data_IF_058040644001
#
_entry.id   IF_058040644001
#
_cell.length_a   1.000
_cell.length_b   1.000
_cell.length_c   1.000
_cell.angle_alpha   90.00
_cell.angle_beta   90.00
_cell.angle_gamma   90.00
#
_symmetry.space_group_name_H-M   'P 1'
#
loop_
_entity.id
_entity.type
_entity.pdbx_description
1 polymer ?
#
# COMPACT_ATOMS: atom_id res chain seq x y z
N UNK A 1 12.07 -1.74 -4.99
CA UNK A 1 10.55 -1.98 -4.70
C UNK A 1 10.18 -3.00 -4.38
N UNK A 2 9.57 -3.14 -3.11
CA UNK A 2 9.78 -4.44 -2.53
C UNK A 2 8.99 -4.27 -1.04
N UNK A 3 7.47 -4.00 -1.34
CA UNK A 3 6.68 -3.97 0.00
C UNK A 3 5.17 -4.85 -0.30
N UNK A 4 5.20 -5.08 -1.48
CA UNK A 4 3.86 -6.40 -2.11
C UNK A 4 3.76 -7.09 -3.18
N UNK A 5 4.92 -7.85 -3.50
CA UNK A 5 4.99 -8.74 -4.34
C UNK A 5 5.87 -10.33 -3.62
N UNK A 6 4.86 -11.27 -3.44
CA UNK A 6 5.43 -12.77 -3.49
C UNK A 6 4.96 -13.57 -2.41
N UNK A 7 3.69 -13.69 -2.07
CA UNK A 7 3.45 -15.03 -0.92
C UNK A 7 3.96 -16.22 -1.78
N UNK A 8 4.65 -16.44 -2.83
CA UNK A 8 5.32 -17.53 -3.32
C UNK A 8 6.42 -17.38 -4.16
N UNK A 9 7.24 -18.19 -4.14
CA UNK A 9 8.61 -18.61 -4.77
C UNK A 9 8.60 -17.93 -6.59
N UNK A 10 6.65 -18.40 -6.84
CA UNK A 10 7.02 -18.40 -8.20
C UNK A 10 6.19 -17.15 -8.65
N UNK A 11 5.33 -16.41 -7.74
CA UNK A 11 5.25 -14.70 -7.79
C UNK A 11 6.58 -13.62 -7.99
N UNK A 12 7.35 -14.08 -6.64
CA UNK A 12 8.95 -13.86 -6.62
C UNK A 12 9.87 -13.75 -7.71
N UNK A 13 9.57 -15.00 -8.62
CA UNK A 13 10.06 -14.91 -10.00
C UNK A 13 9.55 -14.68 -11.31
N UNK A 14 8.33 -14.28 -11.40
CA UNK A 14 7.84 -13.87 -12.05
C UNK A 14 8.15 -11.84 -12.24
N UNK A 15 8.03 -11.35 -11.27
CA UNK A 15 8.55 -9.88 -10.80
C UNK A 15 9.91 -9.71 -11.57
N UNK A 16 10.89 -10.77 -10.98
CA UNK A 16 12.64 -10.92 -11.40
C UNK A 16 12.40 -10.79 -12.94
N UNK A 17 11.34 -11.46 -13.50
CA UNK A 17 11.62 -11.60 -14.72
C UNK A 17 10.70 -10.41 -15.68
N UNK A 18 10.23 -10.04 -15.32
CA UNK A 18 9.35 -8.35 -15.64
C UNK A 18 10.52 -7.48 -15.41
N UNK A 19 11.38 -7.49 -14.12
CA UNK A 19 12.42 -6.78 -14.18
C UNK A 19 13.68 -6.76 -14.90
N UNK A 20 13.98 -8.25 -15.22
CA UNK A 20 14.76 -8.38 -16.29
C UNK A 20 14.56 -7.79 -17.56
N UNK A 21 13.22 -8.31 -17.97
CA UNK A 21 13.03 -7.98 -19.18
C UNK A 21 12.45 -5.36 -19.77
N UNK A 22 12.58 -5.61 -18.43
CA UNK A 22 12.50 -3.83 -18.58
C UNK A 22 13.37 -3.40 -18.67
N UNK A 23 14.99 -3.59 -17.92
CA UNK A 23 15.99 -3.43 -17.87
C UNK A 23 16.84 -3.22 -19.22
N UNK A 24 16.51 -4.84 -19.84
CA UNK A 24 16.93 -5.38 -21.30
C UNK A 24 16.45 -4.76 -22.59
N UNK A 25 15.07 -4.45 -22.44
CA UNK A 25 14.46 -3.08 -23.63
C UNK A 25 14.40 -2.24 -22.89
N UNK A 26 15.24 -1.48 -21.95
CA UNK A 26 15.04 -0.16 -21.27
C UNK A 26 15.12 0.89 -22.41
N UNK A 27 16.13 1.34 -23.29
CA UNK A 27 16.49 1.58 -24.00
C UNK A 27 14.72 1.43 -25.20
N UNK A 28 14.76 0.68 -25.60
CA UNK A 28 13.42 0.93 -26.61
C UNK A 28 12.10 1.35 -25.84
N UNK A 29 11.89 0.65 -25.01
CA UNK A 29 10.99 1.19 -24.04
C UNK A 29 10.54 2.74 -23.36
N UNK A 30 11.75 3.43 -23.14
CA UNK A 30 11.51 4.69 -22.28
C UNK A 30 12.63 5.79 -22.85
N UNK A 31 13.30 5.47 -24.10
CA UNK A 31 14.15 6.72 -24.45
C UNK A 31 13.77 6.54 -26.09
N UNK A 32 12.90 5.99 -26.87
CA UNK A 32 12.34 6.32 -27.86
C UNK A 32 10.86 6.72 -27.93
N UNK A 33 10.60 7.49 -28.64
CA UNK A 33 9.22 8.69 -28.31
C UNK A 33 8.81 9.16 -30.05
N UNK A 34 7.78 9.39 -29.94
CA UNK A 34 7.64 10.06 -31.41
C UNK A 34 8.27 10.68 -32.38
N UNK A 35 8.95 11.17 -31.56
CA UNK A 35 9.90 12.44 -32.39
C UNK A 35 11.20 11.42 -32.40
N UNK A 36 11.79 10.46 -32.05
CA UNK A 36 12.54 9.57 -32.91
C UNK A 36 13.05 9.02 -33.89
N UNK A 37 14.29 9.37 -34.55
CA UNK A 37 14.46 8.80 -35.82
C UNK A 37 14.80 7.36 -35.60
N UNK A 38 15.53 7.14 -36.81
CA UNK A 38 15.88 5.85 -37.47
C UNK A 38 16.99 5.54 -36.68
N UNK A 39 17.81 6.79 -36.77
CA UNK A 39 19.30 6.66 -35.90
C UNK A 39 19.02 6.12 -34.26
N UNK A 40 18.04 6.89 -33.65
CA UNK A 40 17.44 6.76 -32.61
C UNK A 40 16.90 5.35 -32.20
N UNK A 41 16.13 4.81 -32.78
CA UNK A 41 15.86 3.54 -33.34
C UNK A 41 17.02 2.62 -33.07
N UNK A 42 17.95 2.79 -34.12
CA UNK A 42 19.21 1.43 -34.51
C UNK A 42 20.25 1.81 -33.01
N UNK A 43 20.12 2.98 -32.62
CA UNK A 43 21.25 2.78 -31.21
C UNK A 43 20.86 1.84 -29.87
N UNK A 44 19.55 2.22 -29.87
CA UNK A 44 18.42 1.87 -28.81
C UNK A 44 18.22 0.26 -28.90
N UNK A 45 18.11 -0.14 -30.19
CA UNK A 45 18.27 -1.84 -30.97
C UNK A 45 19.80 -2.17 -30.03
N UNK A 46 20.88 -1.94 -30.73
CA UNK A 46 22.27 -1.90 -30.56
C UNK A 46 22.79 -1.96 -28.80
N UNK A 47 22.10 -1.59 -28.34
CA UNK A 47 22.05 -1.14 -26.45
C UNK A 47 20.92 -2.63 -25.99
N UNK A 48 20.09 -2.55 -26.65
CA UNK A 48 19.01 -3.77 -26.17
C UNK A 48 20.04 -5.16 -26.30
N UNK A 49 20.38 -5.52 -27.83
CA UNK A 49 21.42 -6.58 -27.62
C UNK A 49 22.64 -6.50 -27.48
N UNK A 50 23.38 -5.94 -27.04
CA UNK A 50 24.32 -6.15 -25.97
C UNK A 50 23.96 -6.24 -24.22
N UNK A 51 22.72 -5.88 -23.86
CA UNK A 51 22.00 -6.23 -22.37
C UNK A 51 21.30 -8.00 -23.04
N UNK A 52 20.78 -8.18 -24.89
CA UNK A 52 20.37 -9.99 -24.30
C UNK A 52 21.64 -10.99 -24.45
N UNK A 53 22.85 -9.90 -25.25
CA UNK A 53 24.07 -11.35 -24.53
C UNK A 53 24.66 -11.26 -23.51
N UNK A 54 23.88 -10.53 -22.66
CA UNK A 54 24.13 -11.16 -21.05
C UNK A 54 23.22 -11.89 -19.95
N UNK A 55 22.30 -12.18 -21.15
CA UNK A 55 20.96 -13.10 -20.68
C UNK A 55 20.35 -14.08 -21.52
N UNK A 56 20.86 -15.50 -21.83
CA UNK A 56 20.49 -15.89 -23.06
C UNK A 56 18.70 -16.47 -22.95
N UNK A 57 18.43 -16.07 -21.96
CA UNK A 57 17.02 -16.83 -21.60
C UNK A 57 15.98 -15.53 -21.90
N UNK A 58 16.74 -13.76 -21.71
CA UNK A 58 15.73 -12.66 -21.67
C UNK A 58 14.62 -12.82 -22.56
N UNK A 59 14.51 -13.56 -23.90
CA UNK A 59 13.34 -13.97 -24.87
C UNK A 59 12.25 -14.69 -24.13
N UNK A 60 12.58 -15.59 -23.10
CA UNK A 60 12.00 -16.43 -22.75
C UNK A 60 11.09 -16.06 -21.79
N UNK A 61 11.86 -15.38 -20.60
CA UNK A 61 11.67 -14.28 -19.65
C UNK A 61 10.33 -12.64 -20.23
N UNK A 62 10.68 -12.33 -21.75
CA UNK A 62 9.21 -11.63 -22.04
C UNK A 62 8.52 -12.66 -22.16
N UNK A 63 8.58 -13.81 -23.09
CA UNK A 63 7.19 -14.63 -23.65
C UNK A 63 6.76 -14.71 -22.08
N UNK A 64 7.26 -15.31 -20.82
CA UNK A 64 6.87 -15.26 -19.64
C UNK A 64 5.55 -14.26 -18.91
N UNK A 65 6.52 -13.33 -18.52
CA UNK A 65 5.93 -11.61 -18.52
C UNK A 65 5.02 -11.77 -18.77
N UNK A 66 5.11 -12.19 -20.68
CA UNK A 66 3.56 -11.71 -21.51
C UNK A 66 2.27 -12.76 -20.84
N UNK A 67 2.74 -13.74 -20.94
CA UNK A 67 2.04 -14.79 -20.42
C UNK A 67 0.98 -14.45 -19.25
N UNK A 68 1.62 -13.73 -18.27
CA UNK A 68 1.33 -13.26 -17.34
C UNK A 68 1.00 -12.12 -17.06
N UNK A 69 0.89 -11.15 -18.11
CA UNK A 69 0.29 -9.44 -18.32
C UNK A 69 -0.82 -9.13 -17.14
N UNK A 70 -2.33 -10.35 -17.66
CA UNK A 70 -3.08 -10.12 -16.50
C UNK A 70 -3.20 -10.22 -14.85
N UNK A 71 -1.85 -11.24 -14.57
CA UNK A 71 -1.42 -10.94 -13.39
C UNK A 71 -1.03 -9.67 -12.32
N UNK A 72 0.12 -9.29 -13.61
CA UNK A 72 0.72 -8.21 -13.36
C UNK A 72 -0.44 -6.85 -13.03
N UNK A 73 -1.42 -6.67 -14.29
CA UNK A 73 -2.64 -5.54 -14.13
C UNK A 73 -3.92 -6.11 -13.05
N UNK A 74 -3.75 -6.89 -12.36
CA UNK A 74 -4.24 -7.10 -11.35
C UNK A 74 -3.85 -7.22 -10.02
N UNK A 75 -1.97 -7.16 -10.15
CA UNK A 75 -1.42 -6.86 -8.58
C UNK A 75 -1.10 -4.90 -9.04
N UNK A 76 -1.28 -4.38 -10.13
CA UNK A 76 -1.29 -2.98 -10.21
C UNK A 76 -2.76 -2.12 -9.29
N UNK A 77 -3.80 -3.04 -9.55
CA UNK A 77 -5.07 -2.65 -8.95
C UNK A 77 -5.30 -2.71 -8.16
N UNK A 78 -4.87 -3.98 -7.43
CA UNK A 78 -4.88 -4.38 -5.64
C UNK A 78 -4.15 -3.87 -5.24
N UNK A 79 -3.22 -3.73 -5.71
CA UNK A 79 -1.68 -2.27 -4.86
C UNK A 79 -2.74 -0.94 -5.15
N UNK A 80 -3.03 -0.38 -6.30
CA UNK A 80 -4.10 0.39 -6.12
C UNK A 80 -5.06 0.57 -4.88
N UNK A 81 -6.46 -0.37 -5.22
CA UNK A 81 -6.99 -1.23 -4.32
C UNK A 81 -7.16 -0.66 -2.42
N UNK A 82 -5.73 -1.80 -2.32
CA UNK A 82 -5.37 -1.95 -0.87
C UNK A 82 -4.81 -0.66 -0.49
N UNK A 83 -4.23 0.09 -1.24
CA UNK A 83 -3.55 1.28 -0.23
C UNK A 83 -4.66 2.38 0.02
N UNK A 84 -5.74 2.46 -1.55
CA UNK A 84 -6.86 3.56 -1.61
C UNK A 84 -7.41 3.09 -0.48
N UNK A 85 -7.84 2.10 0.01
CA UNK A 85 -8.76 1.52 0.69
C UNK A 85 -8.20 2.19 2.23
N UNK A 86 -7.15 1.57 3.20
CA UNK A 86 -6.38 1.75 4.56
C UNK A 86 -5.95 3.04 4.07
N UNK A 87 -5.52 3.97 3.21
CA UNK A 87 -5.59 5.53 3.34
C UNK A 87 -7.68 5.94 3.64
N UNK A 88 -8.56 5.88 3.09
CA UNK A 88 -9.64 5.54 3.33
C UNK A 88 -10.43 5.84 4.77
N UNK A 89 -10.16 4.23 4.92
CA UNK A 89 -10.12 3.97 6.54
C UNK A 89 -9.25 4.68 7.55
N UNK A 90 -8.06 5.22 7.22
CA UNK A 90 -7.23 6.39 8.00
C UNK A 90 -7.58 7.42 8.41
N UNK A 91 -8.00 8.00 6.96
CA UNK A 91 -8.76 9.14 6.80
C UNK A 91 -10.53 8.84 7.82
N UNK A 92 -11.38 8.05 7.88
CA UNK A 92 -12.50 7.64 8.56
C UNK A 92 -12.19 7.34 9.91
N UNK A 93 -11.25 6.92 10.52
CA UNK A 93 -9.96 6.82 11.50
C UNK A 93 -10.48 8.15 12.10
N UNK A 94 -9.63 9.39 11.54
CA UNK A 94 -9.51 10.34 11.97
C UNK A 94 -10.49 11.01 12.24
N UNK A 95 -11.54 10.98 11.43
CA UNK A 95 -13.07 11.86 10.85
C UNK A 95 -14.16 11.29 11.84
N UNK A 96 -14.22 9.81 12.40
CA UNK A 96 -14.78 9.55 13.27
C UNK A 96 -14.79 8.35 14.18
N UNK A 97 -13.69 7.91 14.50
CA UNK A 97 -12.91 6.87 15.41
C UNK A 97 -12.82 7.75 16.84
N UNK A 98 -12.55 6.77 17.76
CA UNK A 98 -13.36 7.04 18.94
C UNK A 98 -12.27 5.89 19.77
N UNK A 99 -11.69 6.47 21.03
CA UNK A 99 -10.68 5.04 21.87
C UNK A 99 -11.45 5.47 22.71
N UNK A 100 -12.41 3.85 23.39
CA UNK A 100 -12.89 3.65 24.10
C UNK A 100 -12.45 2.85 25.56
N UNK A 101 -12.37 3.47 26.60
CA UNK A 101 -11.21 3.06 27.63
C UNK A 101 -12.15 2.81 28.63
N UNK A 102 -12.26 1.49 29.35
CA UNK A 102 -13.21 1.36 30.18
C UNK A 102 -13.43 -0.37 30.49
N UNK A 103 -13.94 -0.82 31.40
CA UNK A 103 -14.55 -2.15 31.49
C UNK A 103 -15.78 -2.11 30.91
N UNK A 104 -15.82 -3.27 29.94
CA UNK A 104 -17.10 -3.66 28.84
C UNK A 104 -17.29 -5.20 29.46
N UNK A 105 -16.47 -5.93 30.49
CA UNK A 105 -17.05 -7.02 30.97
C UNK A 105 -17.64 -7.34 32.07
N UNK A 106 -19.16 -7.66 31.68
CA UNK A 106 -20.19 -7.64 33.03
C UNK A 106 -19.98 -8.03 34.13
N UNK A 107 -19.06 -8.76 34.11
CA UNK A 107 -18.82 -9.69 35.85
C UNK A 107 -17.65 -9.10 36.26
N UNK A 108 -17.72 -8.60 37.82
CA UNK A 108 -17.53 -8.03 38.75
C UNK A 108 -15.80 -9.37 38.85
N UNK A 109 -14.90 -8.88 38.17
CA UNK A 109 -13.88 -9.77 37.97
C UNK A 109 -13.00 -8.40 38.61
N UNK A 110 -11.76 -9.17 39.36
CA UNK A 110 -10.46 -8.47 39.85
C UNK A 110 -10.29 -7.29 39.12
N UNK A 111 -9.82 -6.21 39.13
CA UNK A 111 -9.02 -5.12 38.45
C UNK A 111 -7.45 -5.67 37.92
N UNK A 112 -7.04 -6.48 38.53
CA UNK A 112 -5.83 -7.12 38.30
C UNK A 112 -5.68 -8.19 36.96
N UNK A 113 -6.95 -8.38 36.45
CA UNK A 113 -6.82 -9.76 35.44
C UNK A 113 -7.22 -9.08 34.14
N UNK A 114 -7.15 -7.60 33.90
CA UNK A 114 -7.01 -6.86 32.66
C UNK A 114 -6.16 -6.76 32.04
N UNK A 115 -5.88 -7.18 31.06
CA UNK A 115 -4.80 -6.71 30.00
C UNK A 115 -5.21 -5.52 29.46
N UNK A 116 -4.31 -4.44 28.83
CA UNK A 116 -4.61 -3.28 28.37
C UNK A 116 -5.64 -3.26 27.11
N UNK A 117 -5.47 -4.65 26.34
CA UNK A 117 -6.44 -4.39 25.30
C UNK A 117 -7.74 -5.35 25.99
N UNK A 118 -8.16 -5.58 26.94
CA UNK A 118 -9.62 -5.43 27.75
C UNK A 118 -10.10 -4.48 27.61
N UNK A 119 -9.09 -3.44 27.93
CA UNK A 119 -9.64 -1.74 28.56
C UNK A 119 -9.65 -0.58 27.56
N UNK A 120 -8.61 -1.43 26.87
CA UNK A 120 -8.45 -0.02 25.86
C UNK A 120 -8.69 -0.46 24.19
N UNK A 121 -10.11 0.34 23.36
CA UNK A 121 -10.39 -0.50 22.11
C UNK A 121 -10.21 1.53 21.51
N UNK A 122 -10.23 1.08 20.35
CA UNK A 122 -10.67 1.84 18.93
C UNK A 122 -11.85 1.27 17.96
N UNK A 123 -12.90 2.19 18.24
CA UNK A 123 -13.70 2.22 16.98
C UNK A 123 -13.81 3.01 16.22
N UNK A 124 -14.98 3.11 14.72
CA UNK A 124 -14.78 3.70 14.20
C UNK A 124 -16.29 3.10 13.45
N UNK A 125 -17.38 4.28 13.99
CA UNK A 125 -18.79 4.34 13.22
C UNK A 125 -18.57 4.75 12.21
N UNK A 126 -19.18 3.64 11.34
CA UNK A 126 -19.45 3.62 9.82
C UNK A 126 -20.86 4.54 9.96
N UNK A 127 -21.12 5.17 8.22
CA UNK A 127 -22.65 5.79 8.16
C UNK A 127 -23.82 4.86 8.21
N UNK A 128 -23.24 3.59 7.99
CA UNK A 128 -24.55 2.56 8.39
C UNK A 128 -25.12 2.25 9.61
N UNK A 129 -24.22 2.98 10.69
CA UNK A 129 -24.36 2.68 12.25
C UNK A 129 -23.93 1.57 12.54
N UNK A 130 -22.83 1.11 12.02
CA UNK A 130 -22.51 -0.19 12.20
C UNK A 130 -21.05 0.06 12.89
N UNK A 131 -20.16 -0.44 13.52
CA UNK A 131 -19.24 -0.30 14.70
C UNK A 131 -18.10 -1.47 14.04
N UNK A 132 -17.21 -1.16 14.00
CA UNK A 132 -16.16 -1.51 13.69
C UNK A 132 -14.93 -1.15 14.66
N UNK A 133 -14.67 -2.70 15.37
CA UNK A 133 -13.06 -2.80 16.81
C UNK A 133 -11.95 -3.11 15.89
N UNK A 134 -10.98 -1.98 16.18
CA UNK A 134 -9.80 -2.07 16.17
C UNK A 134 -8.69 -2.58 17.01
N UNK A 135 -7.98 -3.27 17.31
CA UNK A 135 -6.54 -3.68 18.01
C UNK A 135 -5.71 -2.27 17.64
N UNK A 136 -4.80 -2.81 18.97
CA UNK A 136 -3.46 -1.79 19.15
C UNK A 136 -2.93 -2.18 17.92
N UNK A 137 -2.80 -3.02 17.23
CA UNK A 137 -1.91 -3.22 16.01
C UNK A 137 -2.38 -2.77 14.90
N UNK A 138 -3.32 -2.63 14.36
CA UNK A 138 -4.01 -2.07 13.50
C UNK A 138 -4.39 -0.50 13.09
N UNK A 139 -4.18 -0.44 14.61
CA UNK A 139 -4.37 1.55 15.07
C UNK A 139 -2.77 2.00 14.89
N UNK A 140 -1.80 0.91 15.17
CA UNK A 140 -0.41 1.59 14.80
C UNK A 140 -0.34 1.87 13.35
N UNK A 141 -0.63 0.43 12.60
CA UNK A 141 -0.63 0.08 11.26
C UNK A 141 -1.23 1.39 10.71
N UNK A 142 -2.59 1.91 11.09
CA UNK A 142 -3.25 3.09 10.32
C UNK A 142 -2.06 4.84 10.73
N UNK A 143 -2.05 4.38 11.61
CA UNK A 143 -1.00 5.84 12.25
C UNK A 143 -0.01 5.72 11.33
N UNK A 144 0.76 4.69 10.82
CA UNK A 144 2.08 4.70 10.02
C UNK A 144 1.26 5.14 8.94
N UNK A 145 0.07 4.37 7.77
CA UNK A 145 0.32 4.84 6.80
C UNK A 145 0.08 6.38 6.65
N UNK A 146 -0.96 6.99 7.95
CA UNK A 146 -1.07 8.80 8.00
C UNK A 146 0.46 9.29 7.49
N UNK A 147 1.03 8.59 8.23
CA UNK A 147 2.33 9.63 8.52
C UNK A 147 2.92 9.36 6.97
N UNK A 148 2.78 8.40 6.47
CA UNK A 148 3.61 8.09 4.99
C UNK A 148 2.74 9.33 3.69
N UNK A 149 2.17 9.66 4.25
CA UNK A 149 0.96 10.16 3.03
C UNK A 149 1.13 11.57 3.25
N UNK A 150 1.65 12.08 4.94
CA UNK A 150 2.13 13.59 5.08
C UNK A 150 3.39 14.00 4.56
N UNK A 151 4.27 12.16 4.09
CA UNK A 151 5.26 12.83 3.57
C UNK A 151 5.49 13.11 2.14
N UNK A 152 3.80 12.82 1.53
CA UNK A 152 4.30 12.71 -0.59
C UNK A 152 2.79 13.69 -0.62
N UNK A 153 2.55 14.36 -0.26
CA UNK A 153 1.15 15.62 -0.57
C UNK A 153 2.20 16.67 -0.83
N UNK A 154 1.10 17.75 -1.76
CA UNK A 154 1.39 19.21 -2.74
C UNK A 154 0.97 20.04 -1.02
N UNK A 155 1.79 21.30 -1.08
CA UNK A 155 1.18 22.26 -0.38
C UNK A 155 -0.11 22.64 0.54
N UNK A 156 -0.93 22.45 -1.02
CA UNK A 156 -2.49 22.79 -1.28
C UNK A 156 -2.98 21.49 0.07
N UNK A 157 -3.30 20.30 -0.38
CA UNK A 157 -3.88 19.35 0.89
C UNK A 157 -2.97 19.06 2.16
N UNK A 158 -1.52 19.84 2.27
CA UNK A 158 -1.24 20.20 3.77
C UNK A 158 -2.15 21.00 4.44
N UNK A 159 -2.85 21.91 3.72
CA UNK A 159 -3.52 22.95 4.47
C UNK A 159 -4.73 22.23 5.07
N UNK A 160 -5.38 21.24 4.16
CA UNK A 160 -6.79 20.80 4.62
C UNK A 160 -5.90 19.79 5.42
N UNK A 161 -4.84 18.92 5.92
CA UNK A 161 -4.57 17.71 6.69
C UNK A 161 -4.23 18.32 7.79
N UNK A 162 -3.49 19.72 7.73
CA UNK A 162 -2.98 20.56 9.22
C UNK A 162 -4.34 20.98 9.26
N UNK A 163 -5.63 20.91 9.33
CA UNK A 163 -6.63 21.54 9.98
C UNK A 163 -7.28 20.12 10.19
N UNK A 164 -7.20 19.14 9.63
CA UNK A 164 -7.60 17.67 10.31
C UNK A 164 -6.82 16.88 11.10
N UNK A 165 -5.29 17.33 11.11
CA UNK A 165 -4.23 16.99 12.36
C UNK A 165 -4.97 17.32 14.07
N UNK A 166 -6.14 18.00 13.83
CA UNK A 166 -6.95 17.86 15.73
C UNK A 166 -7.30 17.07 15.86
N UNK A 167 -8.09 16.37 15.25
CA UNK A 167 -9.17 15.00 15.91
C UNK A 167 -8.90 13.87 15.58
N UNK A 168 -8.09 12.85 17.06
CA UNK A 168 -9.38 11.69 17.52
C UNK A 168 -9.87 12.26 18.33
N UNK A 169 -11.14 12.07 17.89
CA UNK A 169 -12.59 12.72 17.92
C UNK A 169 -13.26 12.56 19.48
N UNK A 170 -12.75 11.99 19.82
CA UNK A 170 -13.33 11.74 21.18
C UNK A 170 -12.45 10.38 22.54
N UNK A 171 -12.15 10.88 23.20
CA UNK A 171 -12.17 9.39 24.46
C UNK A 171 -13.22 9.18 25.34
N UNK A 172 -14.06 8.16 24.98
CA UNK A 172 -15.13 8.13 25.84
C UNK A 172 -14.82 7.22 26.61
N UNK A 173 -14.93 7.89 28.14
CA UNK A 173 -14.63 6.68 29.55
C UNK A 173 -15.96 5.98 29.56
N UNK A 174 -15.76 4.81 29.90
CA UNK A 174 -17.00 3.98 30.54
C UNK A 174 -16.91 4.03 32.03
N UNK A 175 -17.57 4.64 33.08
CA UNK A 175 -17.68 4.32 34.83
C UNK A 175 -18.61 3.48 34.66
N UNK A 176 -18.99 2.30 35.04
CA UNK A 176 -20.27 1.57 35.78
C UNK A 176 -20.40 2.68 37.28
#
# INVERSE_FOLDING_TARGET
MSIAAGETDYEVDRVKYFEACCLAFSHIIFDLNKNSGFKDLLQACEQTEKMMLSDDDIVKKLIDTNHNLEWFKNAKKSQGSVATKSIMEAQAANRKGCFVIGNQKSSYVEFLEFSLADVIKFQIKNDDSTVKDYSLEEINDLQSCLMLLGANISEKSIQEMTKEKDYFVAVRLYTK
#
